data_IF_925691530802
#
_entry.id   IF_925691530802
#
_cell.length_a   1.000
_cell.length_b   1.000
_cell.length_c   1.000
_cell.angle_alpha   90.00
_cell.angle_beta   90.00
_cell.angle_gamma   90.00
#
_symmetry.space_group_name_H-M   'P 1'
#
loop_
_entity.id
_entity.type
_entity.pdbx_description
1 polymer ?
#
# COMPACT_ATOMS: atom_id res chain seq x y z
N UNK A 1 -21.02 47.56 0.24
CA UNK A 1 -22.42 48.45 0.91
C UNK A 1 -22.06 48.65 2.54
N UNK A 2 -22.47 49.50 2.79
CA UNK A 2 -22.00 49.40 4.27
C UNK A 2 -22.86 48.78 5.38
N UNK A 3 -22.81 47.82 5.88
CA UNK A 3 -23.29 46.41 6.36
C UNK A 3 -23.25 45.44 5.47
N UNK A 4 -22.74 45.28 4.97
CA UNK A 4 -22.35 43.75 4.08
C UNK A 4 -21.05 43.44 4.54
N UNK A 5 -21.82 41.87 4.42
CA UNK A 5 -20.48 40.89 5.26
C UNK A 5 -20.10 39.78 3.64
N UNK A 6 -18.86 39.33 3.95
CA UNK A 6 -18.35 38.36 2.79
C UNK A 6 -17.24 38.07 3.58
N UNK A 7 -17.14 36.55 2.75
CA UNK A 7 -15.35 36.12 3.01
C UNK A 7 -14.54 36.48 2.45
N UNK A 8 -12.93 36.86 2.74
CA UNK A 8 -12.14 37.70 2.27
C UNK A 8 -10.70 36.88 2.16
N UNK A 9 -9.88 37.22 1.60
CA UNK A 9 -8.65 36.59 1.08
C UNK A 9 -8.03 37.95 1.40
N UNK A 10 -7.33 37.96 2.55
CA UNK A 10 -5.83 38.96 2.18
C UNK A 10 -4.63 38.37 1.97
N UNK A 11 -4.02 39.15 1.31
CA UNK A 11 -2.77 39.11 1.20
C UNK A 11 -1.76 40.22 0.92
N UNK A 12 -1.00 39.83 2.34
CA UNK A 12 -0.04 41.18 2.72
C UNK A 12 1.41 40.52 2.24
N UNK A 13 2.18 42.20 1.66
CA UNK A 13 3.65 41.89 1.04
C UNK A 13 4.42 41.61 2.34
N UNK A 14 4.49 41.90 3.25
CA UNK A 14 5.30 41.36 4.53
C UNK A 14 4.20 40.43 5.43
N UNK A 15 5.27 39.16 5.82
CA UNK A 15 4.36 38.15 6.83
C UNK A 15 4.03 38.28 7.95
N UNK A 16 2.65 38.79 8.37
CA UNK A 16 1.82 38.95 9.30
C UNK A 16 1.76 37.94 10.25
N UNK A 17 1.86 37.93 11.66
CA UNK A 17 1.27 37.22 12.80
C UNK A 17 0.00 37.21 13.17
N UNK A 18 -0.97 36.15 12.78
CA UNK A 18 -2.21 36.33 13.11
C UNK A 18 -2.25 35.10 13.25
N UNK A 19 -3.50 34.78 14.26
CA UNK A 19 -4.10 33.62 14.77
C UNK A 19 -5.57 33.51 14.76
N UNK A 20 -6.48 32.39 14.18
CA UNK A 20 -7.78 32.19 14.27
C UNK A 20 -8.65 32.58 15.30
N UNK A 21 -9.32 33.46 14.85
CA UNK A 21 -10.23 34.59 16.41
C UNK A 21 -9.59 35.65 16.24
N UNK A 22 -8.85 35.86 16.08
CA UNK A 22 -7.93 37.74 15.77
C UNK A 22 -9.22 37.96 15.26
N UNK A 23 -8.93 39.32 15.65
CA UNK A 23 -10.06 40.50 15.20
C UNK A 23 -9.45 41.26 14.49
N UNK A 24 -9.61 42.28 13.49
CA UNK A 24 -9.32 43.31 12.67
C UNK A 24 -9.86 44.48 12.32
N UNK A 25 -9.61 45.62 12.03
CA UNK A 25 -9.87 46.70 11.54
C UNK A 25 -9.12 47.04 10.41
N UNK A 26 -9.99 47.17 9.25
CA UNK A 26 -9.56 48.12 7.75
C UNK A 26 -10.09 49.10 7.91
N UNK A 27 -8.62 50.47 7.67
CA UNK A 27 -8.56 51.77 7.52
C UNK A 27 -7.98 51.93 6.53
N UNK A 28 -9.05 53.59 5.80
CA UNK A 28 -8.28 53.61 4.69
C UNK A 28 -7.03 54.81 4.99
N UNK A 29 -5.74 54.73 4.54
CA UNK A 29 -4.39 55.43 4.90
C UNK A 29 -4.44 56.87 5.08
N UNK A 30 -5.42 57.74 4.10
CA UNK A 30 -5.48 58.94 4.05
C UNK A 30 -6.51 59.20 3.56
N UNK A 31 -8.00 60.15 4.09
CA UNK A 31 -7.91 60.24 5.48
C UNK A 31 -8.33 59.20 6.15
N UNK A 32 -7.73 59.33 7.69
CA UNK A 32 -7.70 57.75 8.28
C UNK A 32 -9.22 57.60 8.95
N UNK A 33 -10.26 56.85 8.13
CA UNK A 33 -11.44 56.10 8.36
C UNK A 33 -11.87 55.06 8.39
N UNK A 34 -11.99 54.07 9.39
CA UNK A 34 -12.24 53.14 9.56
C UNK A 34 -13.76 52.63 8.46
N UNK A 35 -13.64 51.41 7.26
CA UNK A 35 -14.13 50.84 6.82
C UNK A 35 -14.95 49.94 6.92
N UNK A 36 -14.66 49.01 7.80
CA UNK A 36 -14.76 47.55 8.10
C UNK A 36 -13.96 47.04 9.02
N UNK A 37 -14.05 45.74 9.30
CA UNK A 37 -13.44 45.13 10.01
C UNK A 37 -13.78 43.49 10.23
N UNK A 38 -13.21 42.61 10.82
CA UNK A 38 -13.83 41.14 10.81
C UNK A 38 -13.02 40.34 11.97
N UNK A 39 -12.96 39.00 11.88
CA UNK A 39 -12.58 38.14 12.18
C UNK A 39 -11.69 36.80 11.34
N UNK A 40 -10.71 36.60 11.79
CA UNK A 40 -9.87 35.54 10.80
C UNK A 40 -9.99 34.39 11.44
N UNK A 41 -10.51 33.80 10.45
CA UNK A 41 -10.92 32.20 10.12
C UNK A 41 -10.08 31.67 10.02
N UNK A 42 -8.87 31.94 9.20
CA UNK A 42 -7.74 30.72 8.90
C UNK A 42 -6.79 32.02 8.63
N UNK A 43 -5.19 31.44 9.20
CA UNK A 43 -4.23 32.75 9.76
C UNK A 43 -3.70 31.91 8.13
N UNK A 44 -3.46 30.83 7.81
CA UNK A 44 -2.55 30.24 6.63
C UNK A 44 -3.35 29.69 5.64
N UNK A 45 -4.30 30.86 5.14
CA UNK A 45 -5.11 30.58 3.86
C UNK A 45 -4.38 29.97 2.73
N UNK A 46 -4.67 28.92 1.93
CA UNK A 46 -4.33 28.84 0.59
C UNK A 46 -5.34 29.58 -0.45
N UNK A 47 -4.29 30.11 -1.72
CA UNK A 47 -5.09 30.93 -2.60
C UNK A 47 -6.24 30.17 -3.36
N UNK A 48 -6.43 30.71 -3.40
CA UNK A 48 -8.66 30.12 -3.43
C UNK A 48 -8.73 30.93 -4.91
N UNK A 49 -9.74 30.01 -5.64
CA UNK A 49 -10.60 30.61 -6.82
C UNK A 49 -11.66 31.45 -6.23
N UNK A 50 -11.98 32.47 -6.78
CA UNK A 50 -13.37 33.27 -6.45
C UNK A 50 -14.50 32.29 -6.62
N UNK A 51 -15.29 32.44 -5.42
CA UNK A 51 -16.96 31.76 -5.50
C UNK A 51 -16.93 30.50 -5.94
N UNK A 52 -15.87 29.54 -5.25
CA UNK A 52 -15.53 28.18 -5.07
C UNK A 52 -16.62 27.65 -4.26
N UNK A 53 -17.65 26.98 -4.31
CA UNK A 53 -18.65 26.66 -3.14
C UNK A 53 -18.46 25.72 -1.87
N UNK A 54 -17.22 24.65 -2.65
CA UNK A 54 -16.41 24.10 -1.65
C UNK A 54 -15.72 24.40 -0.60
N UNK A 55 -15.18 26.07 -1.05
CA UNK A 55 -14.41 27.07 -0.02
C UNK A 55 -15.30 27.65 0.98
N UNK A 56 -16.37 28.08 -0.10
CA UNK A 56 -17.17 29.01 0.87
C UNK A 56 -17.77 28.26 2.11
N UNK A 57 -18.40 26.76 2.15
CA UNK A 57 -18.96 25.63 2.80
C UNK A 57 -17.63 25.74 3.69
N UNK A 58 -16.61 25.48 3.46
CA UNK A 58 -15.56 25.01 4.31
C UNK A 58 -15.41 26.83 5.30
N UNK A 59 -15.42 27.83 5.13
CA UNK A 59 -15.27 28.91 5.62
C UNK A 59 -16.54 29.17 6.88
N UNK A 60 -18.12 28.96 6.17
CA UNK A 60 -18.87 29.23 6.80
C UNK A 60 -18.80 27.79 7.81
N UNK A 61 -18.41 26.79 7.81
CA UNK A 61 -18.12 25.77 9.22
C UNK A 61 -17.02 25.83 9.64
N UNK A 62 -16.24 26.95 9.50
CA UNK A 62 -15.18 27.21 9.83
C UNK A 62 -15.37 28.64 11.03
N UNK A 63 -16.90 29.57 10.65
CA UNK A 63 -16.94 30.44 11.49
C UNK A 63 -18.23 30.17 11.78
N UNK A 64 -18.86 29.02 11.80
CA UNK A 64 -20.39 29.36 12.63
C UNK A 64 -20.78 27.41 13.15
N UNK A 65 -19.71 26.41 13.04
CA UNK A 65 -19.48 25.23 13.33
C UNK A 65 -19.15 25.14 14.75
N UNK A 66 -19.55 23.66 15.27
CA UNK A 66 -19.20 23.72 16.05
C UNK A 66 -17.44 23.54 15.98
N UNK A 67 -16.86 23.34 17.69
CA UNK A 67 -15.23 23.08 18.14
C UNK A 67 -14.74 21.39 16.78
N UNK A 68 -16.09 20.80 17.23
CA UNK A 68 -15.77 19.17 16.72
C UNK A 68 -15.88 19.29 15.25
N UNK A 69 -16.93 19.99 14.57
CA UNK A 69 -16.84 20.37 13.23
C UNK A 69 -16.00 21.10 12.29
N UNK A 70 -15.42 22.26 13.23
CA UNK A 70 -13.94 22.56 12.66
C UNK A 70 -13.27 22.05 12.43
N UNK A 71 -12.64 20.80 13.75
CA UNK A 71 -11.65 20.10 14.09
C UNK A 71 -12.05 18.79 13.02
N UNK A 72 -12.97 18.49 13.02
CA UNK A 72 -13.24 17.22 11.45
C UNK A 72 -12.82 18.08 9.88
N UNK A 73 -13.32 19.36 9.87
CA UNK A 73 -12.52 19.69 8.61
C UNK A 73 -11.54 19.41 8.05
N UNK A 74 -10.58 20.76 9.56
CA UNK A 74 -9.05 21.02 9.32
C UNK A 74 -8.56 19.26 9.45
N UNK A 75 -8.82 18.09 9.89
CA UNK A 75 -8.63 17.44 10.13
C UNK A 75 -8.60 16.45 8.65
N UNK A 76 -9.52 16.57 7.82
CA UNK A 76 -9.85 16.00 6.45
C UNK A 76 -9.26 17.39 5.71
N UNK A 77 -9.04 18.31 6.01
CA UNK A 77 -8.01 18.68 4.68
C UNK A 77 -6.88 18.77 4.80
N UNK A 78 -6.21 18.20 5.96
CA UNK A 78 -4.37 18.15 6.64
C UNK A 78 -4.30 16.41 6.53
N UNK A 79 -5.40 15.57 6.17
CA UNK A 79 -5.26 14.28 5.96
C UNK A 79 -3.53 13.97 5.56
N UNK A 80 -3.57 14.23 4.19
CA UNK A 80 -2.57 13.86 3.56
C UNK A 80 -1.15 14.01 4.14
N UNK A 81 -0.85 14.74 5.20
CA UNK A 81 0.26 15.89 6.19
C UNK A 81 0.04 14.61 7.17
N UNK A 82 -0.88 13.68 7.08
CA UNK A 82 -0.86 12.93 8.31
C UNK A 82 -0.53 13.89 9.83
N UNK A 83 -1.38 14.75 9.96
CA UNK A 83 -0.96 15.82 11.03
C UNK A 83 -0.82 15.13 12.68
N UNK A 84 -0.03 15.54 13.28
CA UNK A 84 0.10 15.15 14.75
C UNK A 84 -1.05 16.12 15.90
N UNK A 85 -1.38 15.63 16.82
CA UNK A 85 -2.74 16.69 17.45
C UNK A 85 -1.65 18.46 17.72
N UNK A 86 -0.70 18.29 17.56
CA UNK A 86 0.18 19.97 17.51
C UNK A 86 -0.22 20.52 16.82
N UNK A 87 -0.64 20.11 15.45
CA UNK A 87 -0.25 20.25 14.27
C UNK A 87 -1.80 21.46 14.21
N UNK A 88 -2.74 20.67 14.52
CA UNK A 88 -4.01 20.83 14.53
C UNK A 88 -4.37 21.73 15.51
N UNK A 89 -3.69 21.56 16.48
CA UNK A 89 -4.12 22.62 17.58
C UNK A 89 -3.49 24.08 17.71
N UNK A 90 -2.17 24.06 16.62
CA UNK A 90 -1.68 25.60 16.14
C UNK A 90 -2.12 26.01 14.96
N UNK A 91 -3.09 25.84 14.60
CA UNK A 91 -4.24 25.84 13.33
C UNK A 91 -5.08 26.45 13.95
N UNK A 92 -6.23 25.37 15.21
CA UNK A 92 -7.08 25.89 15.73
C UNK A 92 -6.86 27.40 16.60
N UNK A 93 -5.72 27.17 16.91
CA UNK A 93 -5.15 27.96 18.34
C UNK A 93 -5.99 27.39 19.54
N UNK A 94 -5.97 26.05 19.68
CA UNK A 94 -6.40 25.42 20.56
C UNK A 94 -5.01 24.87 21.92
N UNK A 95 -4.96 24.07 22.51
CA UNK A 95 -4.14 23.64 23.51
C UNK A 95 -4.33 21.88 22.93
N UNK A 96 -2.79 21.61 23.37
CA UNK A 96 -2.43 20.47 22.61
C UNK A 96 -3.48 19.23 22.92
N UNK A 97 -3.84 19.46 24.51
CA UNK A 97 -4.34 18.70 25.25
C UNK A 97 -5.75 18.41 24.52
N UNK A 98 -6.51 19.28 24.60
CA UNK A 98 -7.96 19.86 24.02
C UNK A 98 -8.21 19.14 22.66
N UNK A 99 -7.31 19.51 21.83
CA UNK A 99 -6.96 19.04 20.32
C UNK A 99 -7.01 17.36 20.63
N UNK A 100 -6.54 16.84 21.21
CA UNK A 100 -6.14 15.62 21.62
C UNK A 100 -7.64 14.96 21.83
N UNK A 101 -8.07 15.31 23.09
CA UNK A 101 -9.56 14.74 23.45
C UNK A 101 -10.35 14.82 22.24
N UNK A 102 -10.63 15.98 21.82
CA UNK A 102 -11.62 16.31 20.89
C UNK A 102 -11.29 15.12 19.54
N UNK A 103 -10.47 14.93 19.48
CA UNK A 103 -9.51 13.79 18.08
C UNK A 103 -10.25 12.47 18.53
N UNK A 104 -10.03 12.03 19.85
CA UNK A 104 -10.43 10.65 20.38
C UNK A 104 -12.03 10.67 20.04
N UNK A 105 -12.70 12.05 20.27
CA UNK A 105 -14.31 12.00 19.96
C UNK A 105 -14.41 11.89 18.66
N UNK A 106 -13.84 12.02 17.39
CA UNK A 106 -13.96 11.89 16.11
C UNK A 106 -13.69 10.10 16.08
N UNK A 107 -12.49 9.73 16.91
CA UNK A 107 -12.52 8.66 16.49
C UNK A 107 -13.40 7.35 16.91
N UNK A 108 -13.93 8.11 18.42
CA UNK A 108 -15.13 6.85 18.69
C UNK A 108 -15.99 7.03 17.79
N UNK A 109 -16.82 8.13 17.30
CA UNK A 109 -17.58 8.53 15.99
C UNK A 109 -17.19 8.28 14.33
N UNK A 110 -15.94 7.32 14.76
CA UNK A 110 -15.63 6.66 13.24
C UNK A 110 -15.57 7.51 12.00
N UNK A 111 -15.14 8.96 12.70
CA UNK A 111 -14.80 10.08 11.88
C UNK A 111 -13.23 10.25 11.38
N UNK A 112 -12.74 10.00 12.05
CA UNK A 112 -11.22 9.78 12.12
C UNK A 112 -10.72 8.38 12.24
N UNK A 113 -9.29 8.54 12.17
CA UNK A 113 -8.37 7.40 12.19
C UNK A 113 -7.03 7.70 13.32
N UNK A 114 -6.85 7.35 14.09
CA UNK A 114 -5.43 7.27 14.96
C UNK A 114 -4.54 6.31 14.45
N UNK A 115 -3.38 6.89 13.97
CA UNK A 115 -2.43 5.47 14.02
C UNK A 115 -1.03 5.28 14.61
N UNK A 116 -0.59 4.78 14.46
CA UNK A 116 0.41 3.66 15.53
C UNK A 116 1.48 4.68 16.01
N UNK A 117 1.94 5.87 14.91
CA UNK A 117 2.82 6.58 15.00
C UNK A 117 2.08 8.26 15.99
N UNK A 118 0.87 8.38 16.34
CA UNK A 118 0.35 9.22 16.94
C UNK A 118 -0.05 10.49 15.79
N UNK A 119 -0.16 10.42 14.35
CA UNK A 119 -0.55 10.97 13.84
C UNK A 119 -2.15 10.55 13.51
N UNK A 120 -3.08 11.50 13.24
CA UNK A 120 -4.34 11.23 12.72
C UNK A 120 -4.69 11.29 11.29
N UNK A 121 -5.93 10.53 10.71
CA UNK A 121 -6.55 11.24 9.49
C UNK A 121 -7.97 11.22 9.49
N UNK A 122 -8.44 11.51 8.75
CA UNK A 122 -9.98 11.53 8.10
C UNK A 122 -10.09 10.39 8.19
N UNK A 123 -11.84 9.97 8.16
CA UNK A 123 -12.09 8.75 7.27
C UNK A 123 -11.75 8.52 6.08
N UNK A 124 -12.26 9.80 5.71
CA UNK A 124 -12.80 9.54 4.30
C UNK A 124 -11.42 9.12 3.43
N UNK A 125 -10.01 9.84 3.80
CA UNK A 125 -8.95 9.83 3.52
C UNK A 125 -8.07 8.37 3.90
N UNK A 126 -8.65 7.69 4.93
CA UNK A 126 -8.67 6.32 5.26
C UNK A 126 -9.21 4.98 4.38
N UNK A 127 -10.53 5.72 3.81
CA UNK A 127 -11.32 4.87 3.07
C UNK A 127 -10.81 4.84 1.73
N UNK A 128 -9.81 5.59 1.04
CA UNK A 128 -9.31 5.67 -0.27
C UNK A 128 -8.51 5.28 -0.10
N UNK A 129 -7.53 5.27 0.72
CA UNK A 129 -6.17 4.31 0.69
C UNK A 129 -6.29 3.02 0.52
N UNK A 130 -7.48 2.82 2.12
CA UNK A 130 -8.53 1.17 1.84
C UNK A 130 -8.62 0.66 0.88
N UNK A 131 -9.63 1.59 0.26
CA UNK A 131 -10.10 0.88 -1.13
C UNK A 131 -9.25 0.62 -1.98
N UNK A 132 -8.05 1.54 -2.36
CA UNK A 132 -7.22 1.44 -3.57
C UNK A 132 -6.10 -0.22 -2.77
N UNK A 133 -6.01 -0.04 -1.97
CA UNK A 133 -4.77 -0.96 -1.49
C UNK A 133 -5.46 -2.21 -1.74
N UNK A 134 -6.93 -2.22 -1.44
CA UNK A 134 -7.84 -3.39 -1.50
C UNK A 134 -8.38 -4.14 -3.27
N UNK A 135 -8.09 -2.63 -3.92
CA UNK A 135 -8.44 -2.90 -5.69
C UNK A 135 -6.97 -3.93 -5.65
N UNK A 136 -6.27 -3.09 -5.46
CA UNK A 136 -4.68 -3.45 -6.11
C UNK A 136 -4.47 -4.87 -5.71
N UNK A 137 -4.90 -5.05 -4.43
CA UNK A 137 -4.63 -6.68 -4.20
C UNK A 137 -5.47 -7.42 -5.38
N UNK A 138 -6.48 -6.95 -4.69
CA UNK A 138 -7.85 -8.10 -5.72
C UNK A 138 -7.02 -8.34 -7.41
N UNK A 139 -6.70 -7.23 -7.80
CA UNK A 139 -6.21 -7.38 -9.20
C UNK A 139 -5.04 -7.99 -9.37
N UNK A 140 -4.06 -7.96 -8.59
CA UNK A 140 -2.76 -8.70 -8.35
C UNK A 140 -3.23 -10.07 -8.10
N UNK A 141 -4.09 -10.73 -7.56
CA UNK A 141 -4.39 -11.81 -7.30
C UNK A 141 -5.42 -12.28 -8.53
N UNK A 142 -5.98 -11.50 -9.34
CA UNK A 142 -6.45 -12.14 -10.66
C UNK A 142 -5.75 -12.65 -11.25
N UNK A 143 -4.38 -11.65 -11.92
CA UNK A 143 -3.32 -11.87 -12.86
C UNK A 143 -2.80 -13.00 -12.25
N UNK A 144 -2.20 -13.47 -11.06
CA UNK A 144 -1.40 -14.46 -10.26
C UNK A 144 -1.77 -14.73 -9.32
N UNK A 145 -3.18 -16.03 -9.83
CA UNK A 145 -4.25 -16.79 -8.80
C UNK A 145 -2.97 -18.00 -8.16
N UNK A 146 -2.28 -17.77 -8.13
CA UNK A 146 -1.01 -19.09 -7.33
C UNK A 146 -0.06 -18.46 -6.69
N UNK A 147 0.04 -16.86 -6.44
CA UNK A 147 0.86 -16.22 -5.66
C UNK A 147 -0.05 -16.23 -4.20
N UNK A 148 1.00 -16.52 -2.91
CA UNK A 148 0.25 -16.14 -1.79
C UNK A 148 -0.13 -14.46 -1.53
N UNK A 149 0.40 -13.84 -2.75
CA UNK A 149 -0.09 -12.47 -2.55
C UNK A 149 1.06 -11.22 -3.23
N UNK A 150 1.41 -10.17 -2.73
CA UNK A 150 2.08 -8.91 -3.66
C UNK A 150 3.41 -8.77 -2.57
N UNK A 151 4.54 -8.70 -2.87
CA UNK A 151 5.19 -8.06 -2.03
C UNK A 151 5.36 -7.04 -1.37
N UNK A 152 5.51 -7.23 0.29
CA UNK A 152 5.28 -5.89 1.24
C UNK A 152 5.85 -4.64 0.78
N UNK A 153 7.07 -4.45 0.16
CA UNK A 153 7.68 -3.22 -0.37
C UNK A 153 7.03 -2.75 -1.52
N UNK A 154 6.41 -4.05 -2.50
CA UNK A 154 5.88 -3.51 -3.94
C UNK A 154 4.51 -2.64 -3.44
N UNK A 155 3.60 -3.59 -2.81
CA UNK A 155 2.32 -2.56 -2.18
C UNK A 155 2.74 -1.51 -1.37
N UNK A 156 3.49 -1.03 -0.47
CA UNK A 156 4.32 0.01 -0.16
C UNK A 156 3.94 0.77 -0.95
N UNK A 157 5.20 0.90 -2.20
CA UNK A 157 6.01 1.85 -3.03
C UNK A 157 4.54 2.44 -3.79
N UNK A 158 3.35 1.51 -4.24
CA UNK A 158 2.49 1.63 -5.20
C UNK A 158 1.42 2.70 -4.34
N UNK A 159 1.08 2.29 -2.69
CA UNK A 159 0.08 3.37 -2.16
C UNK A 159 1.02 4.44 -2.25
N UNK A 160 2.59 4.50 -1.62
CA UNK A 160 3.54 6.03 -1.69
C UNK A 160 2.98 6.98 -2.92
N UNK A 161 3.23 6.17 -4.08
CA UNK A 161 3.62 6.61 -5.18
C UNK A 161 2.00 7.60 -5.81
N UNK A 162 0.99 6.68 -5.35
CA UNK A 162 -0.83 6.88 -5.83
C UNK A 162 -0.76 8.06 -5.01
N UNK A 163 -0.83 8.17 -3.63
CA UNK A 163 -0.84 9.24 -2.98
C UNK A 163 -0.25 10.20 -2.26
N UNK A 164 1.18 10.39 -3.21
CA UNK A 164 2.31 11.01 -3.18
C UNK A 164 2.49 11.46 -1.80
N UNK A 165 2.74 10.31 -0.98
CA UNK A 165 3.11 10.40 0.44
C UNK A 165 4.57 10.46 0.41
N UNK A 166 5.31 11.26 0.52
CA UNK A 166 6.81 11.96 0.95
C UNK A 166 7.90 10.73 2.29
N UNK A 167 6.91 11.10 2.90
CA UNK A 167 7.68 9.99 3.96
C UNK A 167 7.00 8.28 3.95
N UNK A 168 8.30 7.64 3.47
CA UNK A 168 8.40 6.25 3.29
C UNK A 168 7.65 4.96 4.31
N UNK A 169 8.47 6.07 5.72
CA UNK A 169 7.83 5.13 7.20
C UNK A 169 6.12 5.03 7.21
N UNK A 170 5.73 6.01 6.79
CA UNK A 170 4.27 6.46 6.49
C UNK A 170 3.28 5.14 5.84
N UNK A 171 4.11 4.46 4.75
CA UNK A 171 3.63 3.56 4.06
C UNK A 171 3.61 2.10 5.04
N UNK A 172 4.25 1.98 6.32
CA UNK A 172 4.63 0.74 7.20
C UNK A 172 3.49 1.00 8.26
N UNK A 173 3.12 2.65 8.87
CA UNK A 173 2.31 2.42 9.57
C UNK A 173 0.65 2.50 8.79
N UNK A 174 0.38 2.72 7.63
CA UNK A 174 -0.79 2.55 7.35
C UNK A 174 -0.88 0.98 7.07
N UNK A 175 0.21 0.88 6.63
CA UNK A 175 -0.26 -1.21 5.84
C UNK A 175 -0.28 -1.98 7.45
N UNK A 176 0.18 -1.73 8.84
CA UNK A 176 0.37 -1.95 9.76
C UNK A 176 -1.21 -2.03 10.19
N UNK A 177 -1.64 -0.74 10.05
CA UNK A 177 -3.09 -0.32 10.18
C UNK A 177 -4.26 -1.34 9.68
N UNK A 178 -3.71 -1.57 8.20
CA UNK A 178 -4.33 -2.36 7.45
C UNK A 178 -4.38 -3.41 8.20
N UNK A 179 -3.45 -4.21 8.75
CA UNK A 179 -3.64 -5.47 9.29
C UNK A 179 -4.10 -5.50 9.88
N UNK A 180 -4.18 -4.80 11.01
CA UNK A 180 -5.10 -4.47 12.45
C UNK A 180 -6.00 -4.64 12.38
N UNK A 181 -6.54 -3.89 11.41
CA UNK A 181 -8.29 -3.71 10.92
C UNK A 181 -8.58 -4.62 10.25
N UNK A 182 -7.81 -6.42 10.00
CA UNK A 182 -8.12 -7.37 8.96
C UNK A 182 -8.31 -7.02 7.54
N UNK A 183 -8.43 -5.76 6.83
CA UNK A 183 -8.32 -4.88 5.68
C UNK A 183 -7.50 -6.21 4.20
N UNK A 184 -6.19 -6.38 5.48
CA UNK A 184 -5.20 -6.70 4.56
C UNK A 184 -4.67 -8.18 5.26
N UNK A 185 -4.10 -9.08 4.85
CA UNK A 185 -3.35 -10.40 5.75
C UNK A 185 -2.18 -10.45 5.27
N UNK A 186 -1.22 -10.88 6.24
CA UNK A 186 0.76 -11.20 6.19
C UNK A 186 0.29 -12.62 5.33
N UNK A 187 1.28 -13.11 4.50
CA UNK A 187 1.83 -14.07 4.00
C UNK A 187 2.98 -14.20 4.13
N UNK A 188 4.04 -14.84 4.67
CA UNK A 188 5.12 -14.79 4.76
C UNK A 188 5.49 -13.90 4.48
N UNK A 189 6.22 -13.01 3.26
CA UNK A 189 6.89 -11.93 3.09
C UNK A 189 6.24 -11.19 2.39
N UNK A 190 4.85 -12.01 1.73
CA UNK A 190 3.78 -10.84 0.66
C UNK A 190 2.32 -10.68 1.67
N UNK A 191 1.45 -9.60 1.21
CA UNK A 191 0.48 -9.12 1.56
C UNK A 191 -0.54 -9.47 0.95
N UNK A 192 -1.69 -10.22 0.97
CA UNK A 192 -2.86 -10.28 0.13
C UNK A 192 -4.26 -9.61 1.10
N UNK A 193 -5.32 -9.65 0.31
CA UNK A 193 -6.40 -9.09 0.57
C UNK A 193 -7.16 -10.28 1.54
N UNK A 194 -8.12 -9.54 2.58
CA UNK A 194 -8.30 -10.33 3.65
C UNK A 194 -9.42 -11.13 2.86
N UNK A 195 -9.64 -12.09 3.13
CA UNK A 195 -10.30 -13.47 2.91
C UNK A 195 -10.24 -13.95 1.81
N UNK A 196 -8.55 -13.33 1.05
CA UNK A 196 -8.10 -14.36 0.34
C UNK A 196 -7.08 -15.43 0.65
N UNK A 197 -8.14 -16.40 0.18
CA UNK A 197 -7.26 -17.85 0.07
C UNK A 197 -6.99 -18.69 -1.24
N UNK A 198 -5.68 -18.32 -0.79
CA UNK A 198 -4.40 -19.35 -1.81
C UNK A 198 -4.98 -20.95 -2.13
N UNK A 199 -6.57 -21.05 -2.02
CA UNK A 199 -6.98 -22.39 -2.31
C UNK A 199 -7.02 -22.33 -4.01
N UNK A 200 -6.34 -22.92 -4.58
CA UNK A 200 -6.76 -23.40 -6.14
C UNK A 200 -7.71 -23.62 -6.39
N UNK A 201 -8.24 -23.00 -7.57
CA UNK A 201 -9.41 -23.90 -8.13
C UNK A 201 -8.92 -25.22 -8.23
N UNK A 202 -10.24 -26.36 -8.03
CA UNK A 202 -9.99 -27.99 -8.23
C UNK A 202 -9.12 -28.26 -9.33
N UNK A 203 -9.56 -27.02 -10.54
CA UNK A 203 -8.57 -27.69 -11.71
C UNK A 203 -7.20 -26.76 -12.20
N UNK A 204 -6.47 -25.55 -11.42
CA UNK A 204 -5.83 -25.06 -10.79
C UNK A 204 -4.53 -26.41 -9.91
N UNK A 205 -5.27 -26.96 -9.05
CA UNK A 205 -4.42 -28.16 -8.61
C UNK A 205 -4.42 -29.48 -9.25
N UNK A 206 -5.69 -29.62 -9.88
CA UNK A 206 -4.96 -30.57 -11.28
C UNK A 206 -4.07 -30.19 -11.98
N UNK A 207 -3.97 -28.90 -12.33
CA UNK A 207 -2.97 -28.89 -13.19
C UNK A 207 -1.50 -28.86 -12.71
N UNK A 208 -0.83 -28.14 -11.28
CA UNK A 208 -0.14 -27.80 -10.79
C UNK A 208 0.41 -29.74 -9.99
N UNK A 209 -0.47 -30.48 -9.68
CA UNK A 209 -0.23 -32.09 -9.85
C UNK A 209 0.69 -32.67 -11.28
N UNK A 210 -0.15 -32.65 -12.12
CA UNK A 210 0.42 -32.93 -13.24
C UNK A 210 1.36 -32.32 -13.98
N UNK A 211 1.51 -30.97 -14.09
CA UNK A 211 3.36 -30.39 -14.32
C UNK A 211 4.07 -31.13 -13.22
N UNK A 212 4.00 -31.36 -11.58
CA UNK A 212 4.28 -31.73 -10.82
C UNK A 212 5.11 -32.82 -10.85
N UNK A 213 4.12 -34.16 -11.47
CA UNK A 213 3.92 -35.41 -11.58
C UNK A 213 5.13 -35.62 -13.35
N UNK A 214 5.06 -34.35 -13.79
CA UNK A 214 5.43 -34.53 -15.08
C UNK A 214 7.04 -34.38 -14.96
N UNK A 215 7.36 -33.84 -13.91
CA UNK A 215 8.60 -33.81 -13.58
C UNK A 215 9.53 -34.62 -13.12
N UNK A 216 8.59 -35.01 -11.77
CA UNK A 216 9.11 -36.66 -10.82
C UNK A 216 9.60 -37.21 -11.60
N UNK A 217 8.06 -37.98 -12.73
CA UNK A 217 8.59 -39.01 -13.02
C UNK A 217 9.31 -39.20 -14.15
N UNK A 218 9.60 -38.15 -14.97
CA UNK A 218 10.93 -37.84 -15.97
C UNK A 218 12.05 -38.28 -15.40
N UNK A 219 12.44 -38.44 -14.00
CA UNK A 219 13.93 -38.54 -13.75
C UNK A 219 15.15 -37.77 -13.91
N UNK A 220 15.72 -38.21 -14.86
CA UNK A 220 17.02 -37.22 -15.17
C UNK A 220 16.73 -37.40 -17.13
N UNK A 221 15.59 -37.83 -17.22
CA UNK A 221 15.31 -37.36 -18.61
C UNK A 221 14.38 -36.29 -18.97
N UNK A 222 14.96 -34.79 -18.34
CA UNK A 222 14.73 -33.73 -17.95
C UNK A 222 13.53 -33.41 -19.55
N UNK A 223 12.40 -33.27 -19.34
CA UNK A 223 11.29 -32.61 -20.82
C UNK A 223 11.88 -30.94 -20.40
N UNK A 224 11.50 -30.62 -21.98
CA UNK A 224 11.44 -29.07 -22.46
C UNK A 224 10.76 -28.61 -21.84
N UNK A 225 10.79 -27.57 -21.17
CA UNK A 225 9.67 -26.75 -20.48
C UNK A 225 8.82 -26.38 -21.22
N UNK A 226 9.09 -26.01 -22.29
CA UNK A 226 8.10 -25.46 -23.50
C UNK A 226 7.52 -26.55 -23.77
N UNK A 227 7.52 -27.67 -23.91
CA UNK A 227 7.06 -28.76 -24.12
C UNK A 227 6.21 -29.66 -22.60
N UNK A 228 6.35 -29.07 -22.14
CA UNK A 228 5.65 -29.34 -20.67
C UNK A 228 4.19 -28.37 -20.48
N UNK A 229 4.69 -27.24 -20.64
CA UNK A 229 3.41 -25.75 -21.19
C UNK A 229 2.59 -26.08 -21.73
N UNK A 230 3.25 -26.52 -23.30
CA UNK A 230 2.11 -26.49 -24.65
C UNK A 230 1.36 -27.75 -24.05
N UNK A 231 1.27 -28.82 -23.64
CA UNK A 231 0.27 -29.76 -23.13
C UNK A 231 -1.23 -29.84 -22.26
N UNK A 232 -0.88 -28.02 -21.77
CA UNK A 232 -2.30 -27.77 -21.30
C UNK A 232 -2.71 -26.55 -22.38
N UNK A 233 -3.88 -26.47 -22.31
CA UNK A 233 -4.96 -25.63 -22.74
C UNK A 233 -4.90 -24.04 -22.89
N UNK A 234 -4.71 -23.86 -20.86
CA UNK A 234 -3.84 -22.54 -20.24
C UNK A 234 -2.60 -22.45 -20.45
N UNK A 235 -1.76 -22.11 -21.86
CA UNK A 235 -0.30 -21.78 -21.45
C UNK A 235 0.06 -20.90 -20.59
N UNK A 236 -0.83 -19.79 -20.42
CA UNK A 236 -0.49 -18.82 -19.67
C UNK A 236 -0.17 -18.85 -17.95
N UNK A 237 -1.32 -19.88 -17.69
CA UNK A 237 -1.54 -20.32 -16.35
C UNK A 237 -0.25 -21.32 -16.33
N UNK A 238 -0.13 -22.43 -16.85
CA UNK A 238 0.79 -23.34 -17.14
C UNK A 238 2.51 -22.96 -16.70
N UNK A 239 2.38 -21.62 -17.57
CA UNK A 239 4.11 -21.02 -17.27
C UNK A 239 4.17 -20.52 -15.83
N UNK A 240 2.74 -19.34 -15.40
CA UNK A 240 2.84 -19.60 -14.20
C UNK A 240 2.99 -20.04 -13.07
N UNK A 241 2.68 -21.43 -13.48
CA UNK A 241 2.64 -22.40 -11.83
C UNK A 241 3.68 -22.86 -12.28
N UNK A 242 4.56 -23.16 -13.24
CA UNK A 242 5.79 -23.69 -13.27
C UNK A 242 6.84 -22.42 -12.71
N UNK A 243 6.68 -21.18 -12.90
CA UNK A 243 7.67 -20.38 -12.26
C UNK A 243 7.09 -20.65 -10.47
N UNK A 244 6.22 -20.86 -10.18
CA UNK A 244 5.89 -20.75 -8.86
C UNK A 244 6.24 -21.89 -8.71
N UNK A 245 6.61 -23.29 -9.04
CA UNK A 245 7.24 -24.62 -8.66
C UNK A 245 8.51 -24.55 -8.02
N UNK A 246 9.41 -23.37 -9.24
CA UNK A 246 10.60 -23.22 -8.97
C UNK A 246 10.92 -21.99 -7.85
N UNK A 247 9.61 -21.47 -7.77
CA UNK A 247 10.08 -20.17 -6.13
C UNK A 247 9.81 -20.72 -5.12
N UNK A 248 9.01 -21.70 -4.91
CA UNK A 248 8.87 -22.52 -4.03
C UNK A 248 10.14 -23.57 -4.01
N UNK A 249 11.14 -23.90 -5.11
CA UNK A 249 11.98 -24.79 -4.53
C UNK A 249 11.49 -26.16 -5.05
N UNK A 250 10.60 -26.40 -5.35
CA UNK A 250 9.94 -27.79 -6.07
C UNK A 250 10.66 -28.14 -7.03
N UNK A 251 10.79 -27.35 -8.05
CA UNK A 251 11.33 -27.42 -9.52
C UNK A 251 12.81 -26.95 -9.30
N UNK A 252 14.05 -27.04 -9.85
CA UNK A 252 15.20 -26.60 -9.59
C UNK A 252 15.97 -26.55 -10.90
N UNK A 253 16.04 -25.32 -11.19
CA UNK A 253 16.35 -24.83 -12.59
C UNK A 253 18.08 -25.13 -12.64
N UNK A 254 18.43 -25.68 -13.49
CA UNK A 254 19.74 -26.36 -14.01
C UNK A 254 20.44 -25.82 -15.22
N UNK A 255 19.41 -25.18 -16.25
CA UNK A 255 19.89 -24.42 -17.27
C UNK A 255 18.67 -23.76 -17.82
N UNK A 256 18.51 -22.73 -19.11
CA UNK A 256 17.55 -22.02 -19.39
C UNK A 256 16.77 -22.79 -20.12
N UNK A 257 15.31 -23.52 -20.18
CA UNK A 257 14.80 -24.05 -20.42
C UNK A 257 14.62 -25.97 -19.65
N UNK A 258 15.72 -25.87 -18.79
CA UNK A 258 15.49 -27.27 -18.39
C UNK A 258 15.23 -26.92 -16.69
N UNK A 259 14.50 -27.73 -16.20
CA UNK A 259 14.11 -27.36 -14.80
C UNK A 259 14.01 -29.33 -14.30
N UNK A 260 14.37 -29.67 -13.27
CA UNK A 260 14.89 -30.58 -12.61
C UNK A 260 13.34 -30.71 -11.75
N UNK A 261 12.29 -32.63 -11.08
CA UNK A 261 12.33 -32.15 -10.02
C UNK A 261 13.24 -32.36 -8.33
N UNK A 262 12.77 -31.50 -7.23
CA UNK A 262 13.64 -31.25 -6.31
C UNK A 262 14.17 -33.12 -5.82
N UNK A 263 12.88 -33.59 -5.98
CA UNK A 263 13.72 -35.28 -4.85
C UNK A 263 14.69 -36.09 -6.36
N UNK A 264 14.53 -35.62 -7.65
CA UNK A 264 15.27 -36.49 -8.58
C UNK A 264 16.54 -35.61 -8.46
N UNK A 265 16.45 -34.01 -8.01
CA UNK A 265 18.21 -33.93 -7.80
C UNK A 265 18.41 -34.18 -6.56
N UNK A 266 18.05 -34.29 -5.50
CA UNK A 266 18.52 -34.61 -4.09
C UNK A 266 19.02 -36.17 -4.24
N UNK A 267 18.32 -37.08 -5.25
CA UNK A 267 18.88 -38.29 -5.36
C UNK A 267 19.89 -38.17 -6.12
N UNK A 268 20.64 -37.40 -7.07
CA UNK A 268 21.26 -37.73 -7.76
C UNK A 268 22.98 -36.61 -7.23
N UNK A 269 22.37 -35.48 -6.60
CA UNK A 269 23.68 -35.58 -5.52
C UNK A 269 24.07 -36.66 -4.23
N UNK A 270 23.05 -37.52 -3.86
CA UNK A 270 23.03 -38.89 -2.88
C UNK A 270 24.16 -39.37 -3.48
N UNK A 271 23.67 -39.84 -4.98
CA UNK A 271 24.28 -41.11 -5.73
C UNK A 271 25.61 -40.02 -5.90
N UNK A 272 26.36 -38.75 -6.26
CA UNK A 272 27.45 -38.60 -6.14
C UNK A 272 28.06 -38.60 -5.44
N UNK A 273 27.69 -38.36 -4.15
CA UNK A 273 28.36 -37.79 -2.92
C UNK A 273 28.81 -39.24 -2.62
N UNK A 274 28.20 -40.42 -2.68
CA UNK A 274 28.24 -42.21 -2.33
C UNK A 274 29.53 -42.16 -3.31
N UNK A 275 29.50 -41.99 -4.83
CA UNK A 275 30.48 -42.27 -5.77
C UNK A 275 31.88 -41.56 -5.63
N UNK A 276 31.52 -40.28 -5.04
CA UNK A 276 33.18 -39.33 -4.71
C UNK A 276 33.71 -40.01 -3.24
N UNK A 277 33.04 -41.13 -2.49
CA UNK A 277 33.99 -41.73 -1.21
C UNK A 277 34.89 -42.35 -1.28
N UNK A 278 34.99 -43.05 -2.87
CA UNK A 278 35.52 -43.74 -3.43
C UNK A 278 36.54 -43.82 -4.59
N UNK A 279 36.06 -42.67 -5.14
CA UNK A 279 37.04 -41.77 -6.76
C UNK A 279 36.62 -40.81 -6.70
N UNK A 280 37.99 -40.13 -6.71
CA UNK A 280 38.64 -38.68 -6.69
C UNK A 280 38.01 -38.27 -7.78
N UNK A 281 37.30 -38.39 -9.11
CA UNK A 281 37.01 -38.09 -9.83
C UNK A 281 35.89 -39.06 -10.88
N UNK A 282 35.25 -38.13 -11.46
CA UNK A 282 33.82 -38.59 -12.26
C UNK A 282 33.68 -38.63 -13.95
N UNK A 283 34.51 -39.61 -14.42
CA UNK A 283 34.16 -39.18 -16.27
C UNK A 283 32.71 -39.08 -16.65
N UNK A 284 32.59 -38.37 -17.55
CA UNK A 284 30.95 -38.28 -18.30
C UNK A 284 30.11 -39.61 -18.49
N UNK A 285 30.79 -40.53 -18.84
CA UNK A 285 30.46 -41.58 -18.92
C UNK A 285 29.79 -42.92 -17.86
N UNK A 286 30.91 -42.90 -16.65
CA UNK A 286 30.75 -43.04 -15.42
C UNK A 286 29.35 -42.17 -14.58
N UNK A 287 29.77 -41.01 -14.83
CA UNK A 287 28.23 -40.32 -14.79
C UNK A 287 27.06 -40.58 -15.07
N UNK A 288 26.96 -40.70 -16.68
CA UNK A 288 25.46 -41.03 -17.22
C UNK A 288 25.08 -42.71 -16.52
N UNK A 289 26.09 -43.27 -16.34
CA UNK A 289 26.14 -44.65 -15.95
C UNK A 289 25.53 -44.90 -14.26
N UNK A 290 26.12 -44.08 -13.90
CA UNK A 290 25.49 -43.77 -12.12
C UNK A 290 23.88 -43.21 -12.17
N UNK A 291 23.42 -42.35 -13.19
CA UNK A 291 21.99 -41.83 -13.46
C UNK A 291 21.30 -42.51 -14.12
N UNK A 292 21.54 -43.55 -14.56
CA UNK A 292 21.15 -44.20 -15.87
C UNK A 292 20.26 -43.50 -17.07
N UNK A 293 21.08 -42.69 -17.44
CA UNK A 293 20.63 -41.65 -18.25
C UNK A 293 20.93 -41.55 -19.76
N UNK A 294 20.70 -41.80 -20.97
CA UNK A 294 21.01 -41.72 -21.58
C UNK A 294 21.67 -40.55 -22.34
N UNK A 295 22.37 -39.91 -23.85
CA UNK A 295 22.62 -39.65 -24.54
C UNK A 295 21.61 -38.22 -24.11
N UNK A 296 21.36 -37.20 -23.99
CA UNK A 296 20.69 -35.85 -24.76
C UNK A 296 21.52 -34.68 -24.01
#
# INVERSE_FOLDING_TARGET
SAGEEAYVQFRFDEPVAVRRNDRFIIRFYSPTITFGGGIVLEAEALKHKRNHEEVIESLHIKELGTDLEVLELELKEESRYFPVPKILAAKLNWTNQETEEQLEVLVKGKKAVRLSDGSFIHKDYWNEITQYGTELLNQFHKENPISDGMEKEEFKSRILDTFKIRESKKADVLLNEMIKRSITVTMASAIAAAGFNAEYSHELKGMLKDIEDTYLKAGYEIPSTDDVIGKFKDKKMAKQIVNDLVKKGTLIKINPGALIHKDNWDKAMGLLKGYFESHPNISLGDYRDLLGTSRK
#
